data_IF_875846486809
#
_entry.id   IF_875846486809
#
_cell.length_a   1.000
_cell.length_b   1.000
_cell.length_c   1.000
_cell.angle_alpha   90.00
_cell.angle_beta   90.00
_cell.angle_gamma   90.00
#
_symmetry.space_group_name_H-M   'P 1'
#
loop_
_entity.id
_entity.type
_entity.pdbx_description
1 polymer ?
#
# COMPACT_ATOMS: atom_id res chain seq x y z
N UNK A 1 -0.12 -24.66 12.00
CA UNK A 1 -1.39 -24.20 10.96
C UNK A 1 -0.93 -24.39 9.81
N UNK A 2 -1.50 -24.93 8.94
CA UNK A 2 -1.21 -24.79 7.29
C UNK A 2 -1.85 -23.26 6.97
N UNK A 3 -0.71 -22.39 6.75
CA UNK A 3 -1.11 -20.98 6.01
C UNK A 3 -0.87 -21.31 4.31
N UNK A 4 -1.50 -21.24 3.30
CA UNK A 4 -1.40 -21.24 2.43
C UNK A 4 -0.82 -19.56 1.92
N UNK A 5 0.42 -19.53 1.29
CA UNK A 5 0.97 -18.21 0.37
C UNK A 5 0.14 -18.14 -1.16
N UNK A 6 -0.36 -16.88 -0.99
CA UNK A 6 -0.53 -16.31 -2.83
C UNK A 6 0.16 -15.36 -2.68
N UNK A 7 1.36 -15.30 -3.63
CA UNK A 7 2.67 -14.78 -3.88
C UNK A 7 1.62 -14.13 -4.82
N UNK A 8 1.23 -14.49 -6.76
CA UNK A 8 0.80 -13.49 -7.27
C UNK A 8 -0.37 -13.75 -8.24
N UNK A 9 -1.36 -13.59 -8.81
CA UNK A 9 -2.57 -13.87 -9.10
C UNK A 9 -2.21 -14.50 -10.68
N UNK A 10 -2.65 -14.58 -11.90
CA UNK A 10 -1.82 -15.34 -12.64
C UNK A 10 -0.80 -14.85 -13.14
N UNK A 11 -0.42 -13.82 -13.69
CA UNK A 11 1.05 -12.95 -13.65
C UNK A 11 1.28 -11.94 -13.31
N UNK A 12 2.30 -11.90 -12.91
CA UNK A 12 3.86 -10.68 -12.74
C UNK A 12 4.62 -10.69 -13.72
N UNK A 13 3.98 -8.75 -14.13
CA UNK A 13 4.95 -8.41 -15.27
C UNK A 13 5.45 -7.33 -14.45
N UNK A 14 7.52 -7.27 -15.27
CA UNK A 14 8.17 -6.32 -14.63
C UNK A 14 9.05 -5.90 -15.12
N UNK A 15 9.27 -4.69 -15.01
CA UNK A 15 10.40 -4.49 -15.68
C UNK A 15 10.03 -3.12 -16.88
N UNK A 16 11.37 -2.29 -17.79
CA UNK A 16 11.27 -1.56 -18.48
C UNK A 16 9.98 -2.00 -20.13
N UNK A 17 9.08 -1.92 -20.36
CA UNK A 17 8.28 -1.89 -21.14
C UNK A 17 7.21 -3.30 -20.85
N UNK A 18 7.46 -3.23 -20.04
CA UNK A 18 5.96 -4.48 -18.69
C UNK A 18 4.74 -4.03 -19.36
N UNK A 19 4.71 -2.93 -20.02
CA UNK A 19 3.31 -2.36 -20.12
C UNK A 19 2.71 -2.53 -21.43
N UNK A 20 3.72 -3.30 -22.33
CA UNK A 20 3.12 -4.09 -23.34
C UNK A 20 2.95 -5.11 -23.22
N UNK A 21 2.74 -6.28 -22.28
CA UNK A 21 2.12 -7.26 -22.38
C UNK A 21 0.54 -7.00 -22.26
N UNK A 22 -0.43 -5.90 -22.21
CA UNK A 22 -1.58 -5.63 -22.80
C UNK A 22 -2.16 -5.98 -24.11
N UNK A 23 -0.75 -5.81 -24.74
CA UNK A 23 -0.90 -6.36 -26.30
C UNK A 23 -1.51 -7.99 -26.25
N UNK A 24 -1.41 -8.57 -25.42
CA UNK A 24 -1.19 -10.48 -25.24
C UNK A 24 -2.41 -10.64 -24.93
N UNK A 25 -2.96 -9.41 -23.67
CA UNK A 25 -4.34 -10.20 -23.21
C UNK A 25 -5.66 -10.77 -24.05
N UNK A 26 -6.71 -11.20 -23.50
CA UNK A 26 -7.48 -11.83 -23.83
C UNK A 26 -8.99 -11.66 -23.70
N UNK A 27 -9.68 -10.60 -24.37
CA UNK A 27 -11.13 -10.20 -23.87
C UNK A 27 -11.58 -9.19 -24.95
N UNK A 28 -12.48 -8.69 -24.74
CA UNK A 28 -13.40 -7.78 -25.51
C UNK A 28 -13.55 -6.34 -25.19
N UNK A 29 -13.40 -6.21 -23.82
CA UNK A 29 -14.03 -4.56 -23.29
C UNK A 29 -13.04 -4.38 -21.64
N UNK A 30 -11.97 -3.92 -21.74
CA UNK A 30 -11.15 -3.02 -20.66
C UNK A 30 -12.12 -2.27 -19.74
N UNK A 31 -12.48 -1.75 -18.92
CA UNK A 31 -12.44 -0.89 -17.84
C UNK A 31 -11.38 -0.12 -16.86
N UNK A 32 -10.98 1.14 -17.49
CA UNK A 32 -10.28 1.58 -17.21
C UNK A 32 -10.05 2.60 -15.75
N UNK A 33 -10.14 2.26 -14.67
CA UNK A 33 -10.37 3.27 -13.45
C UNK A 33 -8.62 3.80 -13.02
N UNK A 34 -8.82 5.22 -12.78
CA UNK A 34 -7.93 5.89 -12.78
C UNK A 34 -8.11 7.28 -11.66
N UNK A 35 -6.89 7.65 -10.99
CA UNK A 35 -7.12 8.88 -9.96
C UNK A 35 -7.12 10.07 -10.64
N UNK A 36 -6.74 10.73 -10.20
CA UNK A 36 -6.41 12.37 -10.80
C UNK A 36 -5.68 12.39 -12.30
N UNK A 37 -5.10 14.00 -12.83
CA UNK A 37 -4.95 13.79 -13.97
C UNK A 37 -3.54 13.05 -14.40
N UNK A 38 -2.78 12.54 -13.29
CA UNK A 38 -1.32 12.14 -13.50
C UNK A 38 -0.85 11.36 -14.73
N UNK A 39 -2.14 9.94 -14.89
CA UNK A 39 -1.67 8.83 -15.63
C UNK A 39 -2.11 9.75 -16.91
N UNK A 40 -2.80 10.64 -17.05
CA UNK A 40 -3.30 11.27 -18.54
C UNK A 40 -1.94 12.28 -19.13
N UNK A 41 -1.67 13.13 -17.70
CA UNK A 41 -0.64 14.08 -17.93
C UNK A 41 0.75 13.14 -18.46
N UNK A 42 1.49 12.46 -18.04
CA UNK A 42 1.99 11.43 -18.37
C UNK A 42 2.03 10.53 -19.51
N UNK A 43 0.42 10.45 -20.71
CA UNK A 43 0.31 10.16 -21.48
C UNK A 43 0.56 8.10 -21.49
N UNK A 44 0.37 7.72 -20.09
CA UNK A 44 0.80 6.35 -19.82
C UNK A 44 -0.69 5.72 -20.12
N UNK A 45 -1.81 6.42 -19.61
CA UNK A 45 -3.29 6.11 -19.49
C UNK A 45 -3.64 6.04 -21.47
N UNK A 46 -3.01 7.40 -22.02
CA UNK A 46 -3.11 6.92 -23.20
C UNK A 46 -2.60 5.35 -24.41
N UNK A 47 -1.49 5.24 -23.82
CA UNK A 47 -0.54 4.21 -23.88
C UNK A 47 -1.05 2.88 -23.63
N UNK A 48 -2.08 3.18 -22.64
CA UNK A 48 -2.89 1.81 -22.18
C UNK A 48 -3.94 2.12 -22.94
N UNK A 49 -4.54 2.74 -23.47
CA UNK A 49 -5.62 2.23 -23.93
C UNK A 49 -5.14 1.82 -25.82
N UNK A 50 -3.75 2.58 -26.28
CA UNK A 50 -3.49 2.45 -27.31
C UNK A 50 -2.98 0.69 -27.24
N UNK A 51 -2.21 0.07 -26.76
CA UNK A 51 -2.00 -1.14 -26.55
C UNK A 51 -3.15 -2.06 -26.61
N UNK A 52 -4.20 -1.83 -25.32
CA UNK A 52 -5.39 -3.16 -25.48
C UNK A 52 -6.08 -2.79 -26.83
N UNK A 53 -6.24 -1.31 -27.83
CA UNK A 53 -6.43 -1.54 -28.99
C UNK A 53 -5.49 -2.49 -30.47
N UNK A 54 -4.56 -2.52 -29.93
CA UNK A 54 -3.54 -3.47 -30.62
C UNK A 54 -4.12 -4.51 -30.28
N UNK A 55 -4.47 -4.91 -29.28
CA UNK A 55 -5.27 -6.08 -28.99
C UNK A 55 -6.16 -6.93 -29.00
N UNK A 56 -6.98 -5.77 -30.09
CA UNK A 56 -8.19 -5.73 -30.66
C UNK A 56 -9.52 -5.60 -28.90
N UNK A 57 -9.14 -5.14 -28.18
CA UNK A 57 -9.72 -4.98 -26.66
C UNK A 57 -10.33 -3.42 -26.92
N UNK A 58 -11.82 -3.00 -26.85
CA UNK A 58 -12.33 -1.86 -26.68
C UNK A 58 -12.10 -1.47 -25.35
N UNK A 59 -11.86 -0.16 -24.91
CA UNK A 59 -11.83 0.28 -23.50
C UNK A 59 -12.69 1.87 -23.70
N UNK A 60 -12.97 1.66 -22.07
CA UNK A 60 -13.31 2.98 -21.59
C UNK A 60 -12.46 3.28 -20.20
N UNK A 61 -13.20 4.67 -19.86
CA UNK A 61 -12.16 5.23 -18.70
C UNK A 61 -13.05 6.07 -17.40
N UNK A 62 -13.10 5.65 -16.10
CA UNK A 62 -13.67 5.96 -15.36
C UNK A 62 -12.47 6.78 -14.22
N UNK A 63 -12.87 8.15 -14.72
CA UNK A 63 -11.47 8.97 -13.97
C UNK A 63 -12.33 10.01 -12.88
N UNK A 64 -10.93 10.31 -12.21
CA UNK A 64 -11.26 10.95 -11.20
C UNK A 64 -11.42 9.94 -9.72
N UNK A 65 -11.30 8.85 -9.51
CA UNK A 65 -10.63 8.41 -7.90
C UNK A 65 -9.90 9.58 -6.87
N UNK A 66 -10.87 9.77 -6.06
CA UNK A 66 -10.20 10.90 -5.11
C UNK A 66 -8.81 10.09 -4.52
N UNK A 67 -8.13 10.15 -3.50
CA UNK A 67 -7.20 9.76 -2.66
C UNK A 67 -7.75 9.37 -1.23
N UNK A 68 -7.64 7.83 -0.94
CA UNK A 68 -8.55 7.82 0.12
C UNK A 68 -10.05 7.34 -0.30
N UNK A 69 -10.31 6.42 -1.37
CA UNK A 69 -11.64 6.28 -2.07
C UNK A 69 -12.90 6.56 -1.45
N UNK A 70 -13.63 7.17 -1.52
CA UNK A 70 -15.33 6.53 -1.15
C UNK A 70 -15.68 6.06 -1.57
N UNK A 71 -17.06 5.47 -0.81
CA UNK A 71 -17.81 4.04 -0.99
C UNK A 71 -18.49 4.38 -2.04
N UNK A 72 -19.28 5.66 -2.37
CA UNK A 72 -20.09 6.13 -3.09
C UNK A 72 -19.43 6.55 -4.62
N UNK A 73 -17.53 6.30 -4.75
CA UNK A 73 -16.97 6.76 -6.33
C UNK A 73 -16.85 5.52 -6.55
N UNK A 74 -16.95 4.11 -5.71
CA UNK A 74 -16.95 2.73 -5.86
C UNK A 74 -18.09 2.63 -6.40
N UNK A 75 -19.17 2.99 -5.67
CA UNK A 75 -20.73 2.37 -6.21
C UNK A 75 -20.78 2.86 -7.29
N UNK A 76 -20.95 4.12 -7.88
CA UNK A 76 -20.20 4.70 -9.01
C UNK A 76 -19.76 3.76 -10.29
N UNK A 77 -18.67 3.53 -10.18
CA UNK A 77 -17.66 2.88 -10.85
C UNK A 77 -18.42 1.74 -11.34
N UNK A 78 -18.42 0.93 -10.11
CA UNK A 78 -19.63 -0.25 -10.14
C UNK A 78 -20.74 -0.17 -11.32
N UNK A 79 -21.58 0.73 -10.97
CA UNK A 79 -22.97 1.14 -11.73
C UNK A 79 -22.48 1.20 -13.37
N UNK A 80 -21.19 2.04 -13.83
CA UNK A 80 -20.73 2.59 -14.74
C UNK A 80 -20.24 1.33 -15.58
N UNK A 81 -19.56 0.06 -14.65
CA UNK A 81 -18.76 -1.11 -15.10
C UNK A 81 -20.02 -1.85 -15.52
N UNK A 82 -21.67 -1.76 -14.63
CA UNK A 82 -22.67 -2.95 -15.24
C UNK A 82 -23.06 -2.73 -16.88
N UNK A 83 -23.12 -0.84 -16.59
CA UNK A 83 -24.01 -0.64 -18.12
C UNK A 83 -22.61 -1.08 -18.99
N UNK A 84 -21.61 -0.89 -19.36
CA UNK A 84 -20.22 -1.12 -19.88
C UNK A 84 -20.26 -2.84 -20.30
N UNK A 85 -20.55 -3.37 -19.07
CA UNK A 85 -20.05 -5.07 -19.39
C UNK A 85 -18.84 -5.47 -19.80
N UNK A 86 -17.30 -4.86 -19.01
CA UNK A 86 -15.85 -5.16 -19.12
C UNK A 86 -16.05 -6.51 -18.57
N UNK A 87 -14.92 -7.41 -19.72
CA UNK A 87 -14.82 -8.56 -19.28
C UNK A 87 -12.87 -8.64 -18.97
N UNK A 88 -12.78 -7.17 -18.76
CA UNK A 88 -11.16 -6.86 -18.22
C UNK A 88 -11.18 -5.59 -17.03
N UNK A 89 -10.57 -5.17 -16.21
CA UNK A 89 -10.89 -4.28 -14.59
C UNK A 89 -9.27 -3.91 -14.73
N UNK A 90 -8.97 -2.39 -15.09
CA UNK A 90 -7.51 -2.02 -14.98
C UNK A 90 -7.82 -0.86 -14.23
N UNK A 91 -7.21 -1.25 -12.66
CA UNK A 91 -6.59 -0.44 -11.87
C UNK A 91 -4.89 0.31 -12.78
N UNK A 92 -5.17 1.89 -12.58
CA UNK A 92 -4.07 2.57 -13.36
C UNK A 92 -4.12 3.29 -12.65
N UNK A 93 -2.58 3.63 -11.68
CA UNK A 93 -2.93 4.64 -10.76
C UNK A 93 -1.71 4.14 -9.61
N UNK A 94 -1.59 4.67 -8.35
CA UNK A 94 -1.22 4.78 -7.34
C UNK A 94 -2.59 3.67 -6.32
N UNK A 95 -1.92 3.98 -4.94
CA UNK A 95 -3.18 2.80 -4.31
C UNK A 95 -4.59 3.18 -4.28
N UNK A 96 -5.02 4.77 -4.32
CA UNK A 96 -6.61 4.31 -4.33
C UNK A 96 -7.07 4.36 -5.62
N UNK A 97 -6.70 4.49 -6.98
CA UNK A 97 -7.13 3.91 -7.98
C UNK A 97 -7.11 2.65 -8.02
N UNK A 98 -5.97 1.63 -7.59
CA UNK A 98 -6.32 0.31 -7.58
C UNK A 98 -7.24 -0.36 -6.36
N UNK A 99 -7.33 0.05 -5.49
CA UNK A 99 -8.26 0.17 -4.15
C UNK A 99 -9.35 -0.14 -4.66
N UNK A 100 -10.02 1.05 -5.40
CA UNK A 100 -11.41 1.61 -5.85
C UNK A 100 -11.29 0.85 -7.25
N UNK A 101 -10.31 0.45 -7.86
CA UNK A 101 -10.87 -0.82 -8.52
C UNK A 101 -11.28 -1.91 -8.21
N UNK A 102 -10.41 -2.47 -7.10
CA UNK A 102 -10.62 -3.53 -6.61
C UNK A 102 -12.09 -4.07 -6.26
N UNK A 103 -12.46 -2.64 -5.12
CA UNK A 103 -13.88 -2.60 -4.77
C UNK A 103 -15.04 -2.36 -5.91
N UNK A 104 -14.59 -1.50 -6.91
CA UNK A 104 -15.53 -1.64 -7.71
C UNK A 104 -16.24 -2.94 -8.48
N UNK A 105 -14.94 -3.96 -8.62
CA UNK A 105 -14.86 -5.22 -9.10
C UNK A 105 -15.59 -5.88 -8.26
N UNK A 106 -15.67 -5.91 -7.04
CA UNK A 106 -17.02 -7.09 -6.13
C UNK A 106 -17.94 -6.73 -6.69
N UNK A 107 -18.12 -4.81 -6.21
CA UNK A 107 -20.00 -4.71 -6.85
C UNK A 107 -20.05 -4.90 -8.37
N UNK A 108 -19.64 -5.10 -9.02
CA UNK A 108 -19.62 -5.50 -10.12
C UNK A 108 -20.15 -6.86 -10.45
N UNK A 109 -19.23 -7.46 -10.27
CA UNK A 109 -19.77 -9.03 -10.17
C UNK A 109 -20.76 -8.97 -9.44
N UNK A 110 -20.89 -8.58 -8.23
CA UNK A 110 -22.30 -8.99 -7.18
C UNK A 110 -23.24 -7.98 -7.10
N UNK A 111 -23.86 -7.97 -8.18
CA UNK A 111 -24.98 -6.73 -7.69
C UNK A 111 -25.74 -6.37 -6.80
N UNK A 112 -26.09 -7.57 -5.80
CA UNK A 112 -27.02 -7.37 -4.92
C UNK A 112 -26.41 -7.06 -3.72
N UNK A 113 -24.97 -6.68 -3.27
CA UNK A 113 -24.22 -6.10 -2.69
C UNK A 113 -24.93 -4.40 -2.67
N UNK A 114 -25.02 -3.35 -1.43
CA UNK A 114 -25.28 -2.41 -1.69
C UNK A 114 -24.62 -0.99 -0.68
N UNK A 115 -23.99 -1.83 0.36
CA UNK A 115 -23.19 -0.78 1.34
C UNK A 115 -21.92 -1.54 1.45
N UNK A 116 -21.16 -0.52 1.89
CA UNK A 116 -19.81 -0.64 2.23
C UNK A 116 -19.59 -2.06 3.24
N UNK A 117 -20.84 -1.71 4.31
CA UNK A 117 -20.41 -3.19 5.91
C UNK A 117 -20.71 -4.68 5.00
N UNK A 118 -21.89 -4.71 3.64
CA UNK A 118 -21.29 -6.14 3.17
C UNK A 118 -20.37 -6.97 3.17
N UNK A 119 -19.49 -6.00 2.43
CA UNK A 119 -17.85 -6.35 2.43
C UNK A 119 -16.65 -6.20 3.75
N UNK A 120 -17.71 -5.71 4.79
CA UNK A 120 -16.44 -5.20 5.87
C UNK A 120 -16.42 -6.60 7.36
N UNK A 121 -15.18 -7.02 7.61
CA UNK A 121 -15.19 -8.22 8.34
C UNK A 121 -16.58 -8.05 9.50
N UNK A 122 -16.96 -8.90 10.00
CA UNK A 122 -16.40 -10.12 9.44
C UNK A 122 -16.88 -10.99 8.28
N UNK A 123 -17.42 -10.06 7.53
CA UNK A 123 -18.58 -10.48 5.77
C UNK A 123 -17.50 -10.75 4.93
N UNK A 124 -17.76 -12.33 4.52
CA UNK A 124 -16.55 -12.30 3.38
C UNK A 124 -16.97 -11.72 1.82
N UNK A 125 -16.01 -11.41 1.55
CA UNK A 125 -15.73 -11.33 0.29
C UNK A 125 -16.63 -12.39 -0.75
N UNK A 126 -17.56 -12.10 -1.52
CA UNK A 126 -18.07 -13.46 -2.44
C UNK A 126 -16.77 -13.37 -3.42
N UNK A 127 -17.12 -14.97 -4.06
CA UNK A 127 -15.75 -15.22 -5.57
C UNK A 127 -16.30 -14.35 -6.44
N UNK A 128 -15.19 -13.88 -6.51
CA UNK A 128 -14.96 -12.90 -8.13
C UNK A 128 -14.49 -13.76 -9.40
N UNK A 129 -14.48 -13.14 -10.68
CA UNK A 129 -13.42 -13.63 -11.87
C UNK A 129 -15.11 -14.44 -12.33
N UNK A 130 -15.84 -13.88 -12.56
CA UNK A 130 -17.36 -14.77 -13.20
C UNK A 130 -18.04 -13.86 -14.54
N UNK A 131 -17.28 -12.37 -14.31
CA UNK A 131 -17.61 -11.39 -15.43
C UNK A 131 -16.69 -11.01 -16.03
N UNK A 132 -15.30 -10.40 -15.26
CA UNK A 132 -14.10 -9.82 -15.26
C UNK A 132 -13.11 -10.63 -14.54
N UNK A 133 -11.59 -10.26 -15.24
CA UNK A 133 -10.65 -10.15 -14.66
C UNK A 133 -10.08 -9.06 -14.02
N UNK A 134 -9.19 -8.31 -13.34
CA UNK A 134 -8.15 -7.34 -12.50
C UNK A 134 -6.71 -7.26 -12.74
N UNK A 135 -6.63 -5.75 -13.46
CA UNK A 135 -5.21 -5.95 -13.99
C UNK A 135 -4.90 -4.72 -13.31
N UNK A 136 -3.59 -4.97 -12.44
CA UNK A 136 -3.73 -3.77 -12.16
C UNK A 136 -2.01 -3.32 -12.18
N UNK A 137 -2.00 -1.70 -12.78
CA UNK A 137 -0.65 -1.11 -13.13
C UNK A 137 -0.21 0.14 -11.96
N UNK A 138 0.50 -0.22 -11.19
CA UNK A 138 1.05 1.08 -10.07
C UNK A 138 1.65 2.30 -10.68
N UNK A 139 1.71 3.35 -10.27
CA UNK A 139 1.78 4.27 -10.60
C UNK A 139 2.61 5.29 -9.68
N UNK A 140 2.78 4.04 -8.39
CA UNK A 140 3.89 4.43 -7.30
C UNK A 140 4.03 3.64 -6.79
N UNK A 141 5.56 3.80 -5.82
CA UNK A 141 6.30 2.37 -5.52
C UNK A 141 6.04 3.00 -4.11
N UNK A 142 5.15 1.71 -3.20
CA UNK A 142 4.47 2.04 -1.93
C UNK A 142 3.61 1.08 -1.52
N UNK A 143 2.36 1.50 -1.98
CA UNK A 143 1.17 0.31 -1.73
C UNK A 143 1.41 -1.10 -2.00
N UNK A 144 2.01 -1.19 -3.01
CA UNK A 144 2.19 -2.69 -3.46
C UNK A 144 0.48 -3.44 -3.48
N UNK A 145 -0.46 -2.31 -3.85
CA UNK A 145 -1.83 -2.73 -3.97
C UNK A 145 -1.79 -3.63 -5.40
N UNK A 146 -1.12 -3.50 -5.79
CA UNK A 146 -1.11 -4.54 -7.26
C UNK A 146 -0.99 -5.99 -6.90
N UNK A 147 -0.41 -6.24 -5.92
CA UNK A 147 0.32 -7.54 -5.43
C UNK A 147 -1.04 -7.66 -4.33
N UNK A 148 -1.74 -7.46 -3.74
CA UNK A 148 -2.14 -7.41 -2.58
C UNK A 148 -3.49 -7.84 -2.13
N UNK A 149 -4.18 -8.39 -1.34
CA UNK A 149 -5.34 -8.46 -1.18
C UNK A 149 -6.33 -7.89 -0.50
N UNK A 150 -5.86 -6.76 -0.40
CA UNK A 150 -6.01 -5.51 0.40
C UNK A 150 -6.77 -4.29 -0.33
N UNK A 151 -8.03 -3.63 0.44
CA UNK A 151 -8.57 -2.43 0.03
C UNK A 151 -8.63 -1.74 1.21
N UNK A 152 -8.41 -0.35 1.18
CA UNK A 152 -8.70 0.72 1.77
C UNK A 152 -10.06 1.74 1.43
N UNK A 153 -11.41 1.37 2.10
CA UNK A 153 -12.24 2.71 1.36
C UNK A 153 -12.56 3.64 2.14
N UNK A 154 -13.18 4.45 2.18
CA UNK A 154 -13.51 5.09 3.70
C UNK A 154 -15.13 5.62 2.89
N UNK A 155 -16.07 5.15 4.25
CA UNK A 155 -17.56 5.36 4.30
C UNK A 155 -18.04 7.34 4.35
N UNK A 156 -19.10 7.03 3.81
CA UNK A 156 -19.27 8.53 3.22
C UNK A 156 -20.17 9.42 4.20
N UNK A 157 -20.80 8.18 5.68
CA UNK A 157 -21.25 8.88 6.36
C UNK A 157 -20.38 8.81 7.39
N UNK A 158 -19.57 8.15 7.80
CA UNK A 158 -18.19 8.35 8.89
C UNK A 158 -17.07 8.89 8.78
N UNK A 159 -17.10 9.17 7.60
CA UNK A 159 -15.52 9.40 7.08
C UNK A 159 -14.27 8.07 7.77
N UNK A 160 -14.86 7.41 8.53
CA UNK A 160 -13.85 6.19 8.77
C UNK A 160 -13.50 4.84 7.63
N UNK A 161 -12.02 5.18 7.66
CA UNK A 161 -11.33 4.35 6.66
C UNK A 161 -11.20 2.29 7.06
N UNK A 162 -11.90 1.77 6.33
CA UNK A 162 -12.25 0.56 6.56
C UNK A 162 -11.13 -0.16 5.53
N UNK A 163 -10.23 -0.85 6.05
CA UNK A 163 -9.31 -1.74 5.72
C UNK A 163 -10.08 -3.11 5.39
N UNK A 164 -10.23 -3.72 4.20
CA UNK A 164 -10.69 -5.03 3.78
C UNK A 164 -9.78 -5.91 2.89
N UNK A 165 -9.74 -6.67 3.72
CA UNK A 165 -8.60 -7.76 3.25
C UNK A 165 -9.01 -9.37 2.83
N UNK A 166 -9.14 -9.50 1.75
CA UNK A 166 -9.44 -10.91 1.13
C UNK A 166 -8.78 -11.08 -0.16
N UNK A 167 -7.64 -12.85 -0.05
CA UNK A 167 -7.74 -13.27 -1.26
C UNK A 167 -8.23 -13.25 -2.28
N UNK A 168 -9.76 -12.98 -2.68
CA UNK A 168 -10.17 -13.00 -4.09
C UNK A 168 -10.30 -11.43 -4.39
N UNK A 169 -9.56 -10.67 -3.97
CA UNK A 169 -9.47 -9.51 -4.13
C UNK A 169 -8.19 -9.16 -5.21
N UNK A 170 -6.92 -10.17 -4.56
CA UNK A 170 -5.55 -10.39 -5.01
C UNK A 170 -5.81 -9.88 -6.79
N UNK A 171 -5.29 -8.78 -7.85
CA UNK A 171 -5.23 -9.06 -8.97
C UNK A 171 -4.95 -10.49 -9.30
N UNK A 172 -5.25 -10.36 -10.97
CA UNK A 172 -4.99 -11.21 -11.58
C UNK A 172 -3.63 -11.19 -12.04
N UNK A 173 -3.53 -9.76 -12.56
CA UNK A 173 -2.30 -9.47 -13.21
C UNK A 173 -1.58 -8.39 -12.58
N UNK A 174 -0.70 -8.16 -12.35
CA UNK A 174 0.43 -7.06 -12.33
C UNK A 174 1.21 -6.52 -13.12
N UNK A 175 1.34 -5.23 -13.38
CA UNK A 175 2.17 -4.29 -14.50
C UNK A 175 3.06 -3.45 -13.66
N UNK A 176 4.22 -3.93 -13.52
CA UNK A 176 4.81 -3.44 -12.51
C UNK A 176 6.00 -2.58 -13.99
N UNK A 177 5.23 -1.53 -14.90
CA UNK A 177 6.25 -0.70 -15.51
C UNK A 177 7.21 0.83 -15.18
N UNK A 178 8.39 1.02 -14.53
CA UNK A 178 8.72 1.57 -14.01
C UNK A 178 8.30 3.50 -14.71
N UNK A 179 7.73 3.15 -16.11
CA UNK A 179 7.72 4.10 -16.70
C UNK A 179 6.28 4.60 -16.15
N UNK A 180 5.70 4.27 -15.37
CA UNK A 180 4.15 4.42 -15.12
C UNK A 180 4.48 5.40 -13.52
N UNK A 181 6.03 5.00 -13.27
CA UNK A 181 6.40 5.62 -12.12
C UNK A 181 7.17 6.98 -12.07
N UNK A 182 7.62 7.12 -13.23
CA UNK A 182 8.66 7.84 -13.75
C UNK A 182 8.41 9.63 -13.57
N UNK A 183 7.27 10.16 -13.40
CA UNK A 183 6.89 11.53 -13.21
C UNK A 183 6.39 11.59 -11.85
N UNK A 184 6.89 10.54 -11.07
CA UNK A 184 6.38 10.58 -9.47
C UNK A 184 7.24 11.46 -8.72
N UNK A 185 7.09 12.86 -8.24
CA UNK A 185 7.59 14.46 -7.60
C UNK A 185 8.40 13.25 -6.01
N UNK A 186 9.92 14.03 -6.05
CA UNK A 186 10.65 13.66 -4.60
C UNK A 186 9.80 13.08 -3.26
N UNK A 187 9.08 14.13 -3.36
CA UNK A 187 8.36 14.10 -1.94
C UNK A 187 7.53 12.78 -2.00
N UNK A 188 6.41 12.42 -3.07
CA UNK A 188 5.68 10.91 -3.28
C UNK A 188 6.92 9.92 -3.55
N UNK A 189 7.97 10.00 -4.12
CA UNK A 189 9.12 9.10 -3.98
C UNK A 189 9.75 8.92 -2.58
N UNK A 190 9.75 9.74 -1.73
CA UNK A 190 10.21 9.61 -0.09
C UNK A 190 8.96 9.12 0.55
N UNK A 191 7.76 9.56 0.50
CA UNK A 191 6.65 8.72 1.28
C UNK A 191 6.40 7.48 0.67
N UNK A 192 5.77 7.29 -0.18
CA UNK A 192 5.62 6.00 -0.89
C UNK A 192 7.12 4.72 -0.77
N UNK A 193 8.33 5.21 -0.72
CA UNK A 193 9.26 4.54 -0.93
C UNK A 193 9.15 4.11 0.47
N UNK A 194 9.15 4.97 1.96
CA UNK A 194 8.87 4.42 3.50
C UNK A 194 7.86 3.75 3.77
N UNK A 195 6.86 3.94 2.83
CA UNK A 195 5.28 2.89 3.27
C UNK A 195 5.99 1.58 2.74
N UNK A 196 6.57 1.62 1.33
CA UNK A 196 6.98 -0.03 1.12
C UNK A 196 8.34 -0.31 2.27
N UNK A 197 9.51 0.22 2.35
CA UNK A 197 10.00 0.04 3.37
C UNK A 197 9.56 -0.43 4.89
N UNK A 198 8.56 0.09 5.49
CA UNK A 198 7.50 0.05 6.34
C UNK A 198 6.78 -1.42 6.19
N UNK A 199 6.55 -1.83 5.14
CA UNK A 199 5.47 -3.01 4.88
C UNK A 199 7.10 -3.92 4.83
N UNK A 200 7.96 -4.21 4.27
CA UNK A 200 8.93 -4.67 4.22
C UNK A 200 9.01 -5.05 5.83
N UNK A 201 9.68 -4.11 6.26
CA UNK A 201 10.22 -4.44 8.17
C UNK A 201 9.28 -5.10 8.72
N UNK A 202 8.00 -4.42 8.51
CA UNK A 202 6.55 -5.17 9.39
C UNK A 202 6.47 -6.58 9.12
N UNK A 203 6.55 -6.89 8.17
CA UNK A 203 6.43 -8.04 7.34
C UNK A 203 7.37 -9.76 7.69
N UNK A 204 8.55 -8.49 7.53
CA UNK A 204 9.80 -9.43 8.34
C UNK A 204 9.72 -9.52 9.62
N UNK A 205 9.20 -9.33 10.48
CA UNK A 205 9.13 -9.19 11.87
C UNK A 205 7.70 -9.81 12.51
N UNK A 206 6.51 -9.99 11.41
CA UNK A 206 5.51 -10.43 11.51
C UNK A 206 5.17 -11.90 12.81
N UNK A 207 4.32 -11.86 13.67
CA UNK A 207 3.89 -13.17 14.18
C UNK A 207 3.73 -14.06 12.77
N UNK A 208 3.27 -13.66 11.82
CA UNK A 208 3.08 -14.20 10.71
C UNK A 208 4.17 -15.05 9.92
N UNK A 209 5.33 -14.30 9.51
CA UNK A 209 6.69 -14.36 9.35
C UNK A 209 6.57 -15.71 9.06
N UNK A 210 7.24 -16.13 7.72
CA UNK A 210 7.42 -17.74 7.45
C UNK A 210 9.35 -17.34 6.42
N UNK A 211 9.48 -18.81 6.17
CA UNK A 211 10.82 -18.52 5.26
C UNK A 211 10.71 -17.69 4.32
N UNK A 212 9.69 -18.14 3.30
CA UNK A 212 9.77 -17.05 2.19
C UNK A 212 9.15 -15.63 2.14
N UNK A 213 8.37 -15.71 3.13
CA UNK A 213 7.76 -14.20 3.33
C UNK A 213 9.50 -13.10 3.99
N UNK A 214 10.25 -13.86 4.62
CA UNK A 214 11.17 -13.18 5.23
C UNK A 214 12.41 -12.58 3.76
N UNK A 215 12.54 -13.90 2.83
CA UNK A 215 13.61 -13.60 2.07
C UNK A 215 13.22 -12.47 1.25
N UNK A 216 11.47 -12.51 0.60
CA UNK A 216 10.86 -11.45 -0.05
C UNK A 216 11.51 -9.85 1.09
N UNK A 217 10.90 -9.72 2.27
CA UNK A 217 10.95 -8.72 3.17
C UNK A 217 12.19 -8.01 3.16
N UNK A 218 12.97 -9.20 3.74
CA UNK A 218 14.55 -8.83 3.75
C UNK A 218 15.11 -8.11 2.88
N UNK A 219 15.27 -8.66 1.49
CA UNK A 219 15.89 -8.24 0.09
C UNK A 219 15.00 -6.77 -0.57
N UNK A 220 13.41 -6.73 0.14
CA UNK A 220 12.76 -5.79 -0.57
C UNK A 220 13.45 -3.95 0.48
N UNK A 221 13.64 -4.45 1.58
CA UNK A 221 13.89 -3.94 2.72
C UNK A 221 15.42 -3.01 2.31
N UNK A 222 16.50 -4.56 1.97
CA UNK A 222 18.05 -3.67 1.50
C UNK A 222 17.66 -2.85 0.44
N UNK A 223 17.20 -2.91 -0.89
CA UNK A 223 17.04 -2.50 -2.06
C UNK A 223 16.25 -1.28 -1.70
N UNK A 224 15.27 -1.62 -1.18
CA UNK A 224 14.53 0.30 -0.63
C UNK A 224 16.14 1.12 0.42
N UNK A 225 16.48 0.50 1.48
CA UNK A 225 17.31 1.73 1.83
C UNK A 225 18.05 2.18 1.05
N UNK A 226 19.35 1.16 -0.14
CA UNK A 226 20.12 1.38 -0.49
C UNK A 226 20.06 2.48 -2.05
N UNK A 227 18.65 2.51 -2.51
CA UNK A 227 18.19 2.81 -3.84
C UNK A 227 17.19 3.93 -3.31
N UNK A 228 16.47 4.09 -2.45
CA UNK A 228 15.33 5.20 -2.35
C UNK A 228 16.32 6.54 -2.05
N UNK A 229 16.85 6.81 -1.43
CA UNK A 229 18.29 8.39 -1.55
C UNK A 229 18.45 8.14 -2.83
N UNK A 230 18.90 7.72 -3.76
CA UNK A 230 19.17 7.69 -5.47
C UNK A 230 17.80 8.29 -6.26
N UNK A 231 16.62 7.41 -5.78
CA UNK A 231 16.00 7.84 -6.60
C UNK A 231 15.11 8.95 -6.60
N UNK A 232 15.47 9.06 -5.16
CA UNK A 232 14.66 10.69 -4.60
C UNK A 232 15.43 11.87 -5.22
N UNK A 233 16.80 11.41 -4.88
CA UNK A 233 17.59 13.06 -5.97
C UNK A 233 17.90 12.91 -6.70
N UNK A 234 17.76 11.70 -8.03
CA UNK A 234 17.38 11.68 -9.04
C UNK A 234 16.36 10.76 -9.31
N UNK A 235 14.89 11.97 -9.32
CA UNK A 235 13.56 11.20 -9.95
C UNK A 235 13.66 10.21 -11.42
N UNK A 236 14.71 11.36 -12.51
CA UNK A 236 14.64 10.75 -13.91
C UNK A 236 15.51 9.52 -14.21
N UNK A 237 16.29 9.14 -13.09
CA UNK A 237 17.23 7.94 -13.71
C UNK A 237 16.15 6.45 -13.15
N UNK A 238 16.07 6.07 -14.44
CA UNK A 238 15.11 5.05 -14.60
C UNK A 238 14.71 3.39 -14.25
N UNK A 239 16.40 3.30 -13.63
CA UNK A 239 16.77 2.41 -13.18
C UNK A 239 16.24 2.58 -11.53
N UNK A 240 16.87 3.27 -10.91
CA UNK A 240 16.55 3.69 -9.68
C UNK A 240 14.77 3.71 -9.71
N UNK A 241 13.98 4.11 -10.48
CA UNK A 241 12.80 4.07 -10.35
C UNK A 241 12.78 2.62 -10.64
N UNK A 242 12.83 1.29 -11.34
CA UNK A 242 12.52 0.08 -11.30
C UNK A 242 13.18 -0.81 -10.74
N UNK A 243 13.99 -0.39 -9.58
CA UNK A 243 14.42 -0.86 -8.37
C UNK A 243 13.58 -1.01 -6.87
N UNK A 244 13.13 0.74 -6.97
CA UNK A 244 12.26 0.82 -5.63
C UNK A 244 11.02 0.41 -6.26
N UNK A 245 9.95 0.32 -7.57
CA UNK A 245 9.11 -0.43 -8.18
C UNK A 245 9.13 -2.23 -7.61
N UNK A 246 10.06 -2.56 -8.19
CA UNK A 246 10.64 -3.75 -7.68
C UNK A 246 10.63 -4.05 -6.61
N UNK A 247 11.03 -3.21 -5.59
CA UNK A 247 11.44 -3.59 -4.11
C UNK A 247 9.70 -3.55 -3.51
N UNK A 248 9.41 -2.65 -3.45
CA UNK A 248 8.02 -2.23 -3.03
C UNK A 248 7.42 -3.42 -3.28
N UNK A 249 6.89 -4.04 -4.75
CA UNK A 249 5.82 -5.23 -5.21
C UNK A 249 6.51 -6.06 -4.39
N UNK A 250 8.16 -6.50 -3.87
CA UNK A 250 8.44 -7.65 -3.21
C UNK A 250 8.22 -7.65 -2.15
N UNK A 251 8.10 -6.24 -1.46
CA UNK A 251 7.51 -6.03 -0.34
C UNK A 251 6.16 -6.71 0.28
N UNK A 252 5.20 -5.83 -0.78
CA UNK A 252 3.69 -7.03 -1.40
C UNK A 252 3.36 -7.94 -1.19
N UNK A 253 3.94 -8.91 -2.09
CA UNK A 253 4.24 -9.97 -1.76
C UNK A 253 4.61 -11.02 -0.55
N UNK A 254 5.51 -10.00 0.11
CA UNK A 254 5.47 -10.70 1.74
C UNK A 254 4.23 -10.32 2.88
N UNK A 255 3.72 -9.15 2.63
CA UNK A 255 2.78 -8.63 3.70
C UNK A 255 1.41 -9.05 3.58
N UNK A 256 1.11 -9.14 1.85
CA UNK A 256 -0.34 -9.89 1.36
C UNK A 256 -0.17 -11.18 2.73
N UNK A 257 0.87 -11.96 2.80
CA UNK A 257 0.80 -12.76 3.35
C UNK A 257 0.50 -13.67 5.12
N UNK A 258 1.86 -12.45 4.89
CA UNK A 258 1.89 -12.41 6.55
C UNK A 258 1.51 -11.02 7.41
N UNK A 259 0.78 -10.50 7.04
CA UNK A 259 -0.30 -8.84 7.35
C UNK A 259 1.22 -7.57 7.89
N UNK A 260 1.15 -6.93 8.27
CA UNK A 260 1.74 -5.72 9.16
C UNK A 260 1.66 -5.92 10.54
N UNK A 261 1.94 -5.15 11.00
CA UNK A 261 2.66 -4.36 12.64
C UNK A 261 1.62 -3.23 12.57
N UNK A 262 1.87 -2.46 14.36
CA UNK A 262 1.22 -2.05 14.29
C UNK A 262 1.82 -0.05 13.91
N UNK A 263 2.96 -0.22 13.18
CA UNK A 263 3.39 0.78 12.15
C UNK A 263 2.05 1.10 11.66
N UNK A 264 1.53 0.20 10.88
CA UNK A 264 0.52 0.89 10.10
C UNK A 264 -0.99 1.03 10.33
N UNK A 265 -1.24 0.14 11.98
CA UNK A 265 -2.27 0.46 12.58
C UNK A 265 -2.01 2.12 13.42
N UNK A 266 -1.24 2.63 13.72
CA UNK A 266 -0.83 3.89 14.02
C UNK A 266 -1.18 5.23 12.80
N UNK A 267 -0.84 4.35 11.87
CA UNK A 267 -0.56 5.84 10.85
C UNK A 267 -2.14 5.47 10.31
N UNK A 268 -2.67 4.73 9.66
CA UNK A 268 -4.01 4.20 9.83
C UNK A 268 -4.97 5.44 10.02
N UNK A 269 -4.86 5.39 11.75
CA UNK A 269 -5.92 6.27 12.55
C UNK A 269 -5.37 7.61 13.05
N UNK A 270 -4.19 7.89 12.61
CA UNK A 270 -3.29 9.17 12.07
C UNK A 270 -3.89 9.92 10.61
N UNK A 271 -3.90 9.43 9.88
CA UNK A 271 -4.62 9.41 8.33
C UNK A 271 -6.38 9.80 8.70
N UNK A 272 -6.71 8.98 9.78
CA UNK A 272 -8.17 9.37 9.82
C UNK A 272 -8.87 10.68 10.63
N UNK A 273 -8.17 10.53 11.50
CA UNK A 273 -7.82 11.76 12.78
C UNK A 273 -7.84 13.28 11.88
N UNK A 274 -6.32 13.44 11.49
CA UNK A 274 -5.18 14.10 11.29
C UNK A 274 -5.55 14.54 9.25
N UNK A 275 -5.46 13.17 8.87
CA UNK A 275 -5.64 13.62 7.35
C UNK A 275 -4.12 14.18 6.82
N UNK A 276 -3.17 12.91 7.88
CA UNK A 276 -1.84 13.13 7.58
C UNK A 276 -1.57 11.99 5.98
N UNK A 277 -0.84 12.05 5.55
CA UNK A 277 -0.63 10.54 4.36
C UNK A 277 -0.20 9.72 4.67
N UNK A 278 -0.63 8.44 4.09
CA UNK A 278 -0.74 7.46 4.54
C UNK A 278 1.23 7.55 4.94
N UNK A 279 2.49 6.46 3.96
CA UNK A 279 3.61 6.38 4.07
C UNK A 279 4.56 7.92 4.42
N UNK A 280 3.67 9.43 4.79
CA UNK A 280 4.22 9.89 5.83
C UNK A 280 4.48 9.45 7.45
N UNK A 281 3.27 9.17 7.63
CA UNK A 281 2.98 8.68 8.92
C UNK A 281 3.99 7.45 9.19
N UNK A 282 3.62 6.41 8.05
CA UNK A 282 4.27 5.27 8.80
C UNK A 282 5.89 5.63 8.66
N UNK A 283 6.58 6.39 7.87
CA UNK A 283 7.82 6.74 7.76
C UNK A 283 8.14 7.56 9.33
N UNK A 284 7.23 8.32 9.87
CA UNK A 284 7.49 8.76 11.46
C UNK A 284 7.54 8.16 11.93
N UNK A 285 6.48 7.31 12.27
CA UNK A 285 6.50 6.03 13.14
C UNK A 285 7.27 4.95 12.94
N UNK A 286 7.81 4.16 12.60
CA UNK A 286 8.27 3.32 12.08
C UNK A 286 9.52 3.13 12.98
N UNK A 287 10.69 4.55 12.99
CA UNK A 287 11.74 3.83 14.38
C UNK A 287 11.31 3.66 15.52
N UNK A 288 10.42 4.35 16.26
CA UNK A 288 10.03 4.02 17.15
C UNK A 288 9.15 2.89 17.38
N UNK A 289 8.48 2.21 16.66
CA UNK A 289 8.00 1.20 16.42
C UNK A 289 9.20 0.15 16.36
N UNK A 290 9.93 0.45 15.36
CA UNK A 290 11.21 -0.22 15.75
C UNK A 290 11.94 -1.06 17.02
N UNK A 291 12.05 0.29 17.56
CA UNK A 291 12.39 0.26 19.20
C UNK A 291 11.98 -0.72 19.65
N UNK A 292 10.44 -0.38 20.00
CA UNK A 292 9.39 -0.69 20.63
C UNK A 292 9.45 -2.48 19.85
N UNK A 293 9.87 -3.10 19.34
CA UNK A 293 9.75 -4.59 18.75
C UNK A 293 10.75 -5.11 19.21
N UNK A 294 12.23 -4.52 19.79
CA UNK A 294 12.70 -4.39 20.57
C UNK A 294 12.88 -5.95 21.40
N UNK A 295 11.68 -5.58 22.30
CA UNK A 295 11.73 -6.57 23.40
C UNK A 295 11.05 -7.88 22.73
N UNK A 296 11.04 -8.63 21.41
CA UNK A 296 11.05 -9.32 20.98
C UNK A 296 12.47 -9.67 20.52
N UNK A 297 13.12 -11.31 21.21
CA UNK A 297 14.05 -11.32 20.04
C UNK A 297 14.36 -11.44 18.98
N UNK A 298 13.06 -12.05 18.33
CA UNK A 298 13.09 -12.88 17.21
C UNK A 298 13.24 -11.22 16.02
N UNK A 299 12.56 -10.36 16.32
CA UNK A 299 12.61 -9.04 15.71
C UNK A 299 13.83 -8.23 16.25
N UNK A 300 14.15 -8.45 17.27
CA UNK A 300 15.74 -7.64 17.40
C UNK A 300 16.85 -8.94 16.49
N UNK A 301 16.92 -10.00 16.57
CA UNK A 301 17.92 -10.65 15.63
C UNK A 301 17.53 -10.35 14.40
N UNK A 302 16.16 -10.20 13.37
CA UNK A 302 16.37 -9.71 12.40
C UNK A 302 16.36 -8.11 11.91
N UNK A 303 16.32 -7.46 12.86
CA UNK A 303 16.91 -5.99 12.56
C UNK A 303 18.15 -6.23 12.65
N UNK A 304 19.13 -6.90 13.69
CA UNK A 304 20.45 -6.60 14.17
C UNK A 304 21.03 -7.47 12.18
N UNK A 305 20.44 -8.55 11.68
CA UNK A 305 21.19 -9.45 10.86
C UNK A 305 21.05 -8.44 9.58
N UNK A 306 19.55 -7.46 9.17
CA UNK A 306 19.36 -6.45 8.30
C UNK A 306 20.47 -5.83 8.26
N UNK A 307 21.02 -4.77 9.61
CA UNK A 307 21.97 -4.00 10.17
C UNK A 307 23.18 -4.53 9.30
N UNK A 308 23.86 -5.77 9.57
CA UNK A 308 24.91 -6.49 9.33
C UNK A 308 25.28 -6.45 7.74
N UNK A 309 23.82 -6.79 7.03
CA UNK A 309 24.17 -7.13 5.78
C UNK A 309 24.24 -5.77 4.92
N UNK A 310 23.75 -4.87 5.46
CA UNK A 310 24.08 -3.13 5.15
C UNK A 310 25.72 -2.88 5.67
N UNK A 311 26.01 -3.59 5.96
CA UNK A 311 27.13 -2.74 6.73
C UNK A 311 27.08 -1.93 8.36
N UNK A 312 25.98 -2.09 8.73
CA UNK A 312 26.07 -0.91 9.63
C UNK A 312 25.83 -1.87 11.28
N UNK A 313 25.93 -1.33 12.46
CA UNK A 313 25.61 -1.58 13.71
C UNK A 313 23.85 -1.63 13.90
N UNK A 314 23.31 -0.61 13.38
CA UNK A 314 22.07 -0.25 13.99
C UNK A 314 21.33 -0.40 12.92
N UNK A 315 19.87 -0.72 12.73
CA UNK A 315 19.18 -0.52 11.54
C UNK A 315 18.15 0.54 12.04
N UNK A 316 18.26 0.85 13.08
CA UNK A 316 17.02 1.97 13.73
C UNK A 316 17.71 3.19 13.08
N UNK A 317 19.16 3.42 13.14
CA UNK A 317 19.38 4.54 12.92
C UNK A 317 19.68 4.46 11.26
N UNK A 318 19.98 4.07 10.98
CA UNK A 318 19.44 3.58 9.09
C UNK A 318 18.49 4.32 8.16
N UNK A 319 17.40 4.04 9.20
CA UNK A 319 16.48 4.53 8.70
C UNK A 319 15.83 5.67 9.74
N UNK A 320 16.41 6.15 10.64
CA UNK A 320 16.43 7.61 10.99
C UNK A 320 17.20 8.37 10.04
N UNK A 321 18.40 7.97 9.44
CA UNK A 321 19.12 9.08 8.59
C UNK A 321 19.07 8.90 7.38
N UNK A 322 18.22 7.96 7.21
CA UNK A 322 17.09 7.86 5.89
C UNK A 322 16.00 8.66 5.70
N UNK A 323 15.01 8.72 6.92
CA UNK A 323 14.33 9.68 7.21
C UNK A 323 14.38 11.09 6.55
N UNK A 324 15.57 11.03 7.77
CA UNK A 324 16.32 12.57 7.62
C UNK A 324 16.69 12.76 6.13
N UNK A 325 17.39 12.20 5.23
CA UNK A 325 18.07 12.51 3.87
C UNK A 325 16.70 12.76 2.94
N UNK A 326 15.94 12.18 3.22
CA UNK A 326 14.85 12.54 2.30
C UNK A 326 13.73 13.30 2.73
N UNK A 327 13.94 13.85 3.69
CA UNK A 327 12.97 15.26 4.10
C UNK A 327 12.11 14.57 4.57
N UNK A 328 11.60 13.68 5.50
CA UNK A 328 10.45 13.08 6.48
C UNK A 328 11.04 13.81 7.56
N UNK A 329 9.90 14.60 7.63
CA UNK A 329 9.75 15.46 9.18
C UNK A 329 9.90 14.56 10.58
N UNK A 330 10.27 14.53 11.74
CA UNK A 330 11.04 14.25 12.56
C UNK A 330 10.17 13.82 13.86
N UNK A 331 8.72 14.23 13.80
CA UNK A 331 7.81 14.08 14.61
C UNK A 331 6.18 14.48 14.04
N UNK A 332 5.02 14.21 14.40
CA UNK A 332 4.28 14.35 14.26
C UNK A 332 3.03 16.17 14.70
N UNK A 333 3.71 16.37 15.46
CA UNK A 333 3.76 17.84 16.01
C UNK A 333 3.97 19.30 15.26
N UNK A 334 4.96 18.84 14.06
CA UNK A 334 5.10 19.25 13.07
C UNK A 334 4.07 19.56 11.79
N UNK A 335 3.25 18.39 11.97
CA UNK A 335 2.68 17.99 11.31
C UNK A 335 0.57 18.58 11.76
N UNK A 336 0.77 18.36 13.32
CA UNK A 336 -0.17 18.74 14.07
C UNK A 336 -0.24 19.59 14.82
N UNK A 337 0.15 20.78 14.63
CA UNK A 337 0.71 21.79 15.71
C UNK A 337 -0.49 21.92 17.19
N UNK A 338 -1.40 21.62 16.96
CA UNK A 338 -2.41 21.52 18.02
C UNK A 338 -2.07 20.16 18.83
N UNK A 339 -1.32 20.64 20.21
CA UNK A 339 -0.95 20.07 20.62
C UNK A 339 -2.40 18.97 21.73
N UNK A 340 -2.91 20.24 22.05
CA UNK A 340 -4.24 20.23 23.25
C UNK A 340 -4.91 19.18 22.02
N UNK A 341 -5.48 19.99 21.48
CA UNK A 341 -6.55 19.12 20.23
C UNK A 341 -5.80 17.07 19.89
N UNK A 342 -4.56 17.35 19.89
CA UNK A 342 -3.92 15.65 19.85
C UNK A 342 -3.72 14.86 20.87
N UNK A 343 -3.88 15.24 22.41
CA UNK A 343 -3.79 14.88 23.28
C UNK A 343 -5.32 14.72 24.03
N UNK A 344 -6.70 15.45 23.84
CA UNK A 344 -7.89 14.78 23.81
C UNK A 344 -8.18 13.93 23.17
N UNK A 345 -7.64 13.59 22.35
CA UNK A 345 -7.89 11.86 21.19
C UNK A 345 -7.36 11.25 21.11
N UNK A 346 -6.18 11.55 22.14
CA UNK A 346 -5.07 10.19 22.18
C UNK A 346 -5.66 8.82 22.93
N UNK A 347 -6.77 9.15 24.38
CA UNK A 347 -7.18 7.86 24.01
C UNK A 347 -8.56 6.94 22.86
N UNK A 348 -8.79 7.86 22.28
CA UNK A 348 -9.75 7.18 21.12
C UNK A 348 -8.91 6.88 20.26
N UNK A 349 -7.52 7.37 19.57
CA UNK A 349 -6.11 7.13 18.81
C UNK A 349 -6.15 6.00 19.13
N UNK A 350 -6.10 5.73 20.45
CA UNK A 350 -5.14 4.07 21.13
C UNK A 350 -5.99 3.68 20.42
N UNK A 351 -7.07 3.43 21.20
CA UNK A 351 -8.26 2.28 20.70
C UNK A 351 -7.91 2.01 19.50
N UNK A 352 -8.37 2.99 18.56
CA UNK A 352 -8.52 2.62 17.46
C UNK A 352 -7.43 1.94 16.77
N UNK A 353 -6.43 2.41 17.07
CA UNK A 353 -5.30 1.83 16.56
C UNK A 353 -4.83 -0.01 17.46
N UNK A 354 -5.23 0.08 18.54
CA UNK A 354 -5.34 -1.42 19.05
C UNK A 354 -6.89 -2.41 18.07
N UNK A 355 -7.81 -2.04 18.25
CA UNK A 355 -8.68 -2.80 17.29
C UNK A 355 -8.37 -2.87 15.62
N UNK A 356 -7.73 -2.03 15.22
CA UNK A 356 -7.01 -2.01 13.62
C UNK A 356 -6.50 -4.09 13.19
N UNK A 357 -6.61 -4.11 12.35
CA UNK A 357 -6.35 -5.89 12.22
C UNK A 357 -4.73 -6.19 11.92
N UNK A 358 -4.09 -5.15 11.58
CA UNK A 358 -2.71 -5.03 11.61
C UNK A 358 -1.81 -5.37 12.93
N UNK A 359 -2.19 -4.92 13.44
CA UNK A 359 -1.81 -5.23 15.25
C UNK A 359 -1.96 -6.31 15.70
N UNK A 360 -2.62 -7.55 15.18
CA UNK A 360 -2.96 -8.81 15.90
C UNK A 360 -1.70 -9.68 15.08
N UNK A 361 -0.95 -9.03 14.64
CA UNK A 361 0.58 -9.90 13.43
C UNK A 361 1.62 -9.08 14.65
N UNK A 362 1.80 -7.71 14.63
CA UNK A 362 2.99 -7.33 15.20
C UNK A 362 3.71 -8.35 16.76
N UNK A 363 4.97 -8.43 16.84
CA UNK A 363 5.66 -8.54 17.58
C UNK A 363 5.43 -8.64 19.02
N UNK A 364 5.21 -7.71 19.02
CA UNK A 364 5.19 -7.02 20.48
C UNK A 364 3.69 -6.01 20.50
N UNK A 365 2.44 -6.90 20.85
CA UNK A 365 1.25 -6.38 20.92
C UNK A 365 0.98 -5.13 22.36
N UNK A 366 0.77 -3.98 22.20
CA UNK A 366 0.96 -3.01 23.22
C UNK A 366 -0.43 -3.29 24.05
N UNK A 367 -0.17 -2.91 25.39
CA UNK A 367 -1.55 -2.55 25.88
C UNK A 367 -1.97 -0.85 25.72
N UNK A 368 -3.12 -0.63 26.26
CA UNK A 368 -3.69 0.41 25.93
C UNK A 368 -2.84 1.69 26.49
N UNK A 369 -2.02 1.65 27.60
CA UNK A 369 -1.18 2.50 28.13
C UNK A 369 0.08 2.81 27.08
N UNK A 370 0.53 1.27 26.47
CA UNK A 370 1.87 1.27 26.01
C UNK A 370 1.34 2.09 24.46
N UNK A 371 0.63 2.55 24.02
CA UNK A 371 0.16 2.67 22.96
C UNK A 371 -0.20 4.14 22.81
N UNK A 372 -0.51 4.91 24.10
CA UNK A 372 -0.92 6.33 24.24
C UNK A 372 0.42 6.44 24.81
N UNK A 373 1.23 5.98 25.13
CA UNK A 373 2.83 6.25 25.53
C UNK A 373 3.43 6.16 24.03
N UNK A 374 3.36 5.20 22.93
CA UNK A 374 3.95 5.42 21.79
C UNK A 374 3.39 6.88 20.92
N UNK A 375 2.18 6.65 21.09
CA UNK A 375 1.75 8.19 20.29
C UNK A 375 2.16 9.27 20.46
N UNK A 376 2.58 9.27 22.17
CA UNK A 376 2.95 10.96 22.35
C UNK A 376 4.49 10.68 22.80
N UNK A 377 5.17 9.80 22.34
CA UNK A 377 6.87 9.62 22.25
C UNK A 377 6.82 10.01 20.67
N UNK A 378 6.24 9.64 19.53
CA UNK A 378 6.05 10.29 18.50
C UNK A 378 5.43 11.31 17.79
N UNK A 379 4.89 11.97 18.77
CA UNK A 379 4.53 12.96 18.80
C UNK A 379 5.70 14.50 19.27
N UNK A 380 5.93 13.98 19.73
CA UNK A 380 6.85 15.23 20.62
C UNK A 380 8.36 14.95 19.90
N UNK A 381 9.07 14.00 18.93
CA UNK A 381 10.03 13.89 18.83
C UNK A 381 10.74 13.10 19.85
N UNK A 382 10.33 12.07 21.21
CA UNK A 382 10.92 11.65 21.94
C UNK A 382 12.43 11.13 21.96
N UNK A 383 13.34 10.63 22.22
CA UNK A 383 14.30 9.34 22.01
C UNK A 383 13.92 8.14 21.29
N UNK A 384 14.44 7.89 20.16
CA UNK A 384 14.04 6.56 19.64
C UNK A 384 15.00 5.32 20.26
#
# INVERSE_FOLDING_TARGET
>A
MMRPMKLAGSELMFGRGALEHLKSLKGKKAFIVTGGSSMKKSGILQKTMDYLKEAGIDSSVFEGVEPDPMFSTVYRGAEAMRREQPDIIIGLGGGSAMDAAKAMWVYYEHPRLKTLKDIVPPNPVPKLRNKAILVCIPSTSGTASEVSRSVVITDDDTHIKYGIGNMEMMPDIAICDPEATATMPAKITAETGMDALTHALEALVSKRANYLSNILARNAARDIILNLPKAYSDGTHMEYREIILNASMTAGLAFTNVSLGIVHSMAHTLGSYFGISHGLADAIILPYVMTFNLEDNTAKAAYSELARELGAVDLIKVVTDLNKFIGIPSNISELVPDETKYMEMLGAMAEMALKDGCTKTNPVIPDLGQMQILFKKIYRAQEV
#
